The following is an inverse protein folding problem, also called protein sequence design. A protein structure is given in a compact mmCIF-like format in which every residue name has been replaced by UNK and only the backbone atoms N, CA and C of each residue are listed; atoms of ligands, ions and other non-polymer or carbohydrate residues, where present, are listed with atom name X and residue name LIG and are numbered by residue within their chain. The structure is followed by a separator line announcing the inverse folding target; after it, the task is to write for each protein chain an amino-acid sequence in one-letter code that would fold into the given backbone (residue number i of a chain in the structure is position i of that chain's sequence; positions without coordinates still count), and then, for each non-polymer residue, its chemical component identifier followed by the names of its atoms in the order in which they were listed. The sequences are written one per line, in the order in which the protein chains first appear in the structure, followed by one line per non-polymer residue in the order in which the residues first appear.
data_IF_260602461169
#
_entry.id   IF_260602461169
#
_cell.length_a   1.000
_cell.length_b   1.000
_cell.length_c   1.000
_cell.angle_alpha   90.00
_cell.angle_beta   90.00
_cell.angle_gamma   90.00
#
_symmetry.space_group_name_H-M   'P 1'
#
loop_
_entity.id
_entity.type
_entity.pdbx_description
1 polymer ?
#
# COMPACT_ATOMS: atom_id res chain seq x y z
N UNK A 1 -26.09 4.41 -44.21
CA UNK A 1 -25.34 5.52 -43.29
C UNK A 1 -25.40 4.77 -42.07
N UNK A 2 -24.41 3.80 -42.07
CA UNK A 2 -24.47 3.12 -40.59
C UNK A 2 -23.28 3.98 -40.11
N UNK A 3 -24.42 4.04 -38.80
CA UNK A 3 -23.25 4.88 -37.56
C UNK A 3 -23.24 3.75 -36.49
N UNK A 4 -22.19 3.05 -37.07
CA UNK A 4 -21.32 2.03 -35.86
C UNK A 4 -20.73 3.45 -35.04
N UNK A 5 -21.40 3.26 -34.01
CA UNK A 5 -20.44 3.65 -32.59
C UNK A 5 -19.56 2.72 -32.20
N UNK A 6 -18.61 2.75 -32.84
CA UNK A 6 -17.11 2.06 -32.40
C UNK A 6 -16.87 2.42 -31.04
N UNK A 7 -16.80 1.15 -29.87
CA UNK A 7 -16.56 1.55 -28.64
C UNK A 7 -15.23 1.77 -28.83
N UNK A 8 -15.20 3.06 -28.39
CA UNK A 8 -13.60 3.68 -28.44
C UNK A 8 -13.13 3.25 -27.06
N UNK A 9 -12.49 1.92 -27.07
CA UNK A 9 -11.24 1.93 -25.80
C UNK A 9 -10.44 2.44 -25.81
N UNK A 10 -9.96 3.51 -24.75
CA UNK A 10 -9.02 4.51 -24.61
C UNK A 10 -8.14 4.20 -24.59
N UNK A 11 -7.48 2.77 -24.91
CA UNK A 11 -6.16 2.45 -24.27
C UNK A 11 -5.16 2.98 -24.61
N UNK A 12 -4.67 4.34 -24.13
CA UNK A 12 -3.85 5.27 -24.56
C UNK A 12 -2.44 3.96 -24.63
N UNK A 13 -1.82 3.67 -25.22
CA UNK A 13 -0.62 3.07 -25.14
C UNK A 13 0.68 3.91 -24.63
N UNK A 14 1.11 3.29 -23.55
CA UNK A 14 2.37 4.58 -23.04
C UNK A 14 3.10 4.85 -23.84
N UNK A 15 3.64 4.42 -25.09
CA UNK A 15 4.65 4.75 -25.99
C UNK A 15 4.04 6.39 -26.74
N UNK A 16 2.61 6.30 -26.40
CA UNK A 16 1.98 8.02 -26.79
C UNK A 16 1.73 8.57 -25.42
N UNK A 17 2.14 8.86 -24.21
CA UNK A 17 2.20 8.86 -23.07
C UNK A 17 3.38 10.32 -22.50
N UNK A 18 2.95 11.46 -22.08
CA UNK A 18 4.46 12.16 -21.90
C UNK A 18 4.65 11.24 -20.45
N UNK A 19 6.56 11.56 -20.28
CA UNK A 19 6.48 11.18 -19.15
C UNK A 19 5.93 11.60 -18.02
N UNK A 20 5.46 11.37 -16.93
CA UNK A 20 4.71 11.86 -15.90
C UNK A 20 3.27 11.17 -16.16
N UNK A 21 2.76 10.88 -17.02
CA UNK A 21 1.32 10.94 -17.23
C UNK A 21 0.65 9.86 -16.25
N UNK A 22 -0.46 10.17 -15.78
CA UNK A 22 -0.58 9.05 -15.07
C UNK A 22 -2.03 8.25 -16.11
N UNK A 23 -1.24 6.58 -16.02
CA UNK A 23 -1.74 5.61 -17.17
C UNK A 23 -3.17 4.75 -16.43
N UNK A 24 -2.86 4.24 -15.37
CA UNK A 24 -4.02 4.36 -14.41
C UNK A 24 -4.18 4.37 -13.14
N UNK A 25 -5.04 3.61 -12.68
CA UNK A 25 -5.04 3.65 -11.21
C UNK A 25 -5.76 2.56 -10.87
N UNK A 26 -5.34 1.52 -9.68
CA UNK A 26 -6.07 0.59 -8.79
C UNK A 26 -5.61 1.16 -7.40
N UNK A 27 -7.17 0.90 -7.07
CA UNK A 27 -7.73 0.82 -5.70
C UNK A 27 -7.93 -0.18 -4.76
N UNK A 28 -7.67 -0.60 -4.00
CA UNK A 28 -8.15 -1.74 -2.72
C UNK A 28 -8.44 -1.06 -1.48
N UNK A 29 -9.69 -1.02 -0.96
CA UNK A 29 -10.10 -0.94 0.24
C UNK A 29 -10.78 -2.14 1.27
N UNK A 30 -9.72 -2.44 2.07
CA UNK A 30 -9.46 -3.39 3.49
C UNK A 30 -10.48 -2.87 4.18
N UNK A 31 -11.36 -3.46 5.00
CA UNK A 31 -11.90 -3.65 6.55
C UNK A 31 -12.09 -4.16 7.65
N UNK A 32 -11.42 -5.52 7.22
CA UNK A 32 -11.16 -6.88 7.95
C UNK A 32 -10.67 -6.66 9.16
N UNK A 33 -10.56 -6.62 10.58
CA UNK A 33 -10.01 -6.55 11.64
C UNK A 33 -8.88 -7.75 11.58
N UNK A 34 -7.54 -6.95 11.18
CA UNK A 34 -6.40 -7.85 11.74
C UNK A 34 -5.27 -7.66 12.33
N UNK A 35 -4.69 -8.43 13.52
CA UNK A 35 -3.91 -7.96 14.72
C UNK A 35 -2.69 -8.84 14.61
N UNK A 36 -2.17 -8.40 15.00
CA UNK A 36 -0.65 -8.84 15.67
C UNK A 36 -0.04 -8.67 16.92
N UNK A 37 0.48 -9.72 17.91
CA UNK A 37 1.81 -9.23 18.59
C UNK A 37 2.96 -9.08 18.01
N UNK A 38 3.38 -9.84 16.86
CA UNK A 38 4.38 -10.10 16.42
C UNK A 38 5.29 -8.78 16.49
N UNK A 39 7.02 -8.85 16.26
CA UNK A 39 7.84 -7.43 16.54
C UNK A 39 8.59 -7.83 14.97
N UNK A 40 8.29 -8.81 14.24
CA UNK A 40 8.53 -9.13 12.88
C UNK A 40 7.25 -8.42 12.30
N UNK A 41 7.70 -8.25 10.98
CA UNK A 41 6.78 -7.60 10.00
C UNK A 41 5.57 -9.23 9.50
N UNK A 42 4.38 -8.79 9.22
CA UNK A 42 3.50 -9.60 9.13
C UNK A 42 2.22 -9.38 8.00
N UNK A 43 1.76 -9.90 7.45
CA UNK A 43 0.64 -9.54 6.33
C UNK A 43 -0.39 -9.08 7.05
N UNK A 44 -0.71 -7.77 6.63
CA UNK A 44 -2.40 -7.20 6.99
C UNK A 44 -3.17 -7.59 6.20
N UNK A 45 -3.50 -8.03 5.54
CA UNK A 45 -4.52 -8.56 3.99
C UNK A 45 -4.78 -6.87 3.40
N UNK A 46 -3.92 -6.26 3.60
CA UNK A 46 -4.37 -5.04 2.46
C UNK A 46 -3.54 -5.00 1.80
N UNK A 47 -3.69 -5.42 0.31
CA UNK A 47 -3.14 -5.55 -0.81
C UNK A 47 -3.43 -5.16 -1.77
N UNK A 48 -3.08 -4.67 -3.36
CA UNK A 48 -3.56 -4.69 -4.26
C UNK A 48 -2.70 -4.96 -5.34
N UNK A 49 -2.80 -5.30 -6.56
CA UNK A 49 -2.26 -5.86 -7.72
C UNK A 49 -2.43 -4.95 -9.34
N UNK A 50 -1.49 -4.18 -9.57
CA UNK A 50 -1.27 -3.58 -10.51
C UNK A 50 -0.36 -4.17 -11.71
N UNK A 51 -0.98 -4.08 -13.11
CA UNK A 51 -0.34 -4.68 -14.21
C UNK A 51 0.55 -3.42 -14.82
N UNK A 52 2.07 -3.35 -14.95
CA UNK A 52 2.59 -1.98 -15.86
C UNK A 52 2.12 -2.17 -16.90
N UNK A 53 2.32 -1.08 -17.75
CA UNK A 53 2.30 -1.02 -19.30
C UNK A 53 3.55 -0.90 -20.22
N UNK A 54 4.48 -0.40 -19.09
CA UNK A 54 5.78 -0.59 -20.02
C UNK A 54 6.71 -0.73 -18.47
N UNK A 55 7.83 -1.46 -19.50
CA UNK A 55 9.02 -1.96 -18.04
C UNK A 55 10.00 -0.33 -17.54
N UNK A 56 9.40 0.71 -18.35
CA UNK A 56 9.63 1.51 -17.64
C UNK A 56 9.02 2.63 -16.94
N UNK A 57 7.70 2.35 -16.94
CA UNK A 57 6.66 2.73 -15.79
C UNK A 57 7.15 3.11 -14.33
N UNK A 58 6.62 3.81 -13.93
CA UNK A 58 6.77 3.85 -12.42
C UNK A 58 5.40 3.81 -11.20
N UNK A 59 5.50 3.17 -10.46
CA UNK A 59 4.23 2.89 -9.38
C UNK A 59 4.63 3.87 -8.08
N UNK A 60 3.71 4.65 -8.15
CA UNK A 60 3.17 5.76 -7.05
C UNK A 60 2.37 4.99 -6.03
N UNK A 61 2.50 4.62 -5.02
CA UNK A 61 1.97 3.97 -3.93
C UNK A 61 1.69 4.97 -2.69
N UNK A 62 0.58 4.82 -2.59
CA UNK A 62 -0.10 5.45 -1.61
C UNK A 62 -0.89 4.73 -0.55
N UNK A 63 -1.17 4.54 0.20
CA UNK A 63 -1.38 3.74 1.72
C UNK A 63 -2.36 4.77 2.48
N UNK A 64 -3.06 4.64 2.97
CA UNK A 64 -4.29 5.41 4.15
C UNK A 64 -4.68 4.07 5.27
N UNK A 65 -3.87 3.46 6.50
CA UNK A 65 -3.75 2.83 7.01
C UNK A 65 -4.40 3.08 8.73
N UNK A 66 -5.70 2.45 9.20
CA UNK A 66 -5.79 2.78 10.61
C UNK A 66 -5.28 1.92 11.18
N UNK A 67 -4.66 2.13 12.11
CA UNK A 67 -4.55 1.41 13.17
C UNK A 67 -4.51 1.61 14.50
N UNK A 68 -4.64 0.48 15.66
CA UNK A 68 -4.75 0.68 16.91
C UNK A 68 -4.02 0.02 17.51
N UNK A 69 -3.37 0.53 18.89
CA UNK A 69 -2.76 -0.51 19.66
C UNK A 69 -3.22 -0.41 21.02
N UNK A 70 -2.87 -1.66 21.77
CA UNK A 70 -3.90 -1.39 22.54
C UNK A 70 -2.82 -1.23 24.22
N UNK A 71 -1.69 -1.22 23.59
CA UNK A 71 -0.23 -0.90 25.35
C UNK A 71 0.43 0.38 25.05
N UNK A 72 0.58 1.01 26.19
CA UNK A 72 1.47 2.13 26.47
C UNK A 72 2.71 1.99 25.84
N UNK A 73 3.05 3.14 25.40
CA UNK A 73 5.12 3.10 24.68
C UNK A 73 4.90 1.85 23.84
N UNK A 74 3.73 1.13 23.39
CA UNK A 74 4.55 0.56 21.99
C UNK A 74 4.43 1.23 20.51
N UNK A 75 4.89 0.55 19.89
CA UNK A 75 5.23 0.89 18.54
C UNK A 75 4.14 0.18 17.58
N UNK A 76 3.92 1.29 16.68
CA UNK A 76 3.00 0.90 15.62
C UNK A 76 3.98 0.77 14.58
N UNK A 77 3.84 -0.05 13.55
CA UNK A 77 5.30 0.06 12.38
C UNK A 77 4.41 -0.35 11.39
N UNK A 78 4.98 -0.14 10.41
CA UNK A 78 4.31 -0.37 8.72
C UNK A 78 5.51 -0.14 7.69
N UNK A 79 5.14 -1.35 6.71
CA UNK A 79 6.07 -1.15 5.79
C UNK A 79 5.23 -1.97 4.15
N UNK A 80 6.28 -1.45 3.10
CA UNK A 80 5.62 -2.25 2.25
C UNK A 80 6.46 -3.11 1.37
N UNK A 81 5.21 -4.40 0.82
CA UNK A 81 6.34 -5.25 0.28
C UNK A 81 5.67 -5.09 -1.54
N UNK A 82 6.23 -5.69 -2.13
CA UNK A 82 6.10 -6.13 -3.66
C UNK A 82 6.83 -7.05 -3.98
N UNK A 83 5.47 -8.34 -4.07
CA UNK A 83 5.90 -9.55 -4.78
C UNK A 83 6.76 -10.58 -3.72
N UNK A 84 6.37 -10.49 -2.53
CA UNK A 84 7.18 -11.35 -1.20
C UNK A 84 8.01 -10.57 -0.86
N UNK A 85 8.58 -9.56 -1.53
CA UNK A 85 9.89 -8.49 -1.05
C UNK A 85 9.83 -7.21 -0.26
N UNK A 86 10.30 -6.71 0.95
CA UNK A 86 10.10 -5.50 0.75
C UNK A 86 11.08 -4.80 0.14
N UNK A 87 10.10 -3.66 0.03
CA UNK A 87 11.18 -2.36 -1.38
C UNK A 87 11.49 -1.71 -0.83
N UNK A 88 11.51 -0.81 0.59
CA UNK A 88 12.28 0.19 1.06
C UNK A 88 11.96 0.33 2.50
N UNK A 89 12.95 0.33 3.20
CA UNK A 89 13.28 1.53 4.59
C UNK A 89 13.93 0.92 5.42
N UNK A 90 13.56 1.20 6.93
CA UNK A 90 14.61 0.56 8.26
C UNK A 90 14.32 -0.53 8.08
N UNK A 91 15.17 -1.38 8.90
CA UNK A 91 14.21 -2.84 9.65
C UNK A 91 14.43 -2.92 10.20
N UNK A 92 14.11 -1.84 11.13
CA UNK A 92 13.22 -2.43 12.92
C UNK A 92 12.07 -1.55 12.55
N UNK A 93 12.29 -0.35 11.97
CA UNK A 93 10.84 0.48 11.86
C UNK A 93 9.79 0.42 10.83
N UNK A 94 10.72 0.06 9.98
CA UNK A 94 9.15 -0.17 8.37
C UNK A 94 9.56 1.26 7.94
N UNK A 95 8.48 1.97 6.91
CA UNK A 95 8.60 2.63 6.54
C UNK A 95 7.78 3.76 7.09
N UNK A 96 6.73 3.54 8.21
CA UNK A 96 6.10 4.97 8.81
C UNK A 96 5.84 3.63 9.98
N UNK A 97 6.22 4.65 11.35
CA UNK A 97 6.04 4.10 12.59
C UNK A 97 5.30 5.35 13.59
N UNK A 98 4.06 4.73 14.27
CA UNK A 98 3.49 5.79 15.45
C UNK A 98 3.95 5.21 17.26
N UNK A 99 4.18 5.93 17.65
CA UNK A 99 4.76 6.10 18.97
C UNK A 99 3.80 6.24 19.87
N UNK A 100 3.02 5.75 20.77
CA UNK A 100 2.36 5.79 21.81
C UNK A 100 2.36 6.09 23.35
N UNK A 101 2.20 7.09 23.87
CA UNK A 101 2.63 7.26 25.21
C UNK A 101 1.74 6.68 26.35
N UNK A 102 0.29 6.73 26.07
CA UNK A 102 -0.44 5.72 26.44
C UNK A 102 -1.39 4.89 25.65
N UNK A 103 -1.81 3.81 26.93
CA UNK A 103 -2.68 2.47 26.22
C UNK A 103 -3.97 2.97 24.90
N UNK A 104 -4.14 2.12 24.61
CA UNK A 104 -5.42 2.53 23.37
C UNK A 104 -5.53 3.55 22.72
N UNK A 105 -4.81 3.31 22.05
CA UNK A 105 -4.40 4.46 20.77
C UNK A 105 -4.49 4.59 19.75
N UNK A 106 -4.75 5.20 18.78
CA UNK A 106 -5.29 5.22 17.39
C UNK A 106 -4.20 5.88 16.35
N UNK A 107 -3.60 5.61 15.56
CA UNK A 107 -2.47 5.51 14.94
C UNK A 107 -3.23 5.98 13.36
N UNK A 108 -2.55 6.94 12.67
CA UNK A 108 -2.81 6.70 11.02
C UNK A 108 -1.88 6.88 9.95
N UNK A 109 -1.66 5.72 9.71
CA UNK A 109 0.03 6.02 8.69
C UNK A 109 -0.47 6.13 7.34
N UNK A 110 0.51 6.82 6.63
CA UNK A 110 -0.12 7.40 5.22
C UNK A 110 1.41 7.34 4.26
N UNK A 111 2.18 5.77 4.32
CA UNK A 111 3.46 5.68 3.59
C UNK A 111 2.94 6.01 2.03
N UNK A 112 4.04 6.85 1.30
CA UNK A 112 3.73 7.24 -0.09
C UNK A 112 5.14 6.40 -0.49
N UNK A 113 5.62 6.17 -1.93
CA UNK A 113 6.52 5.07 -2.10
C UNK A 113 6.41 5.53 -3.68
N UNK A 114 7.18 5.74 -4.30
CA UNK A 114 7.25 5.44 -5.92
C UNK A 114 8.58 4.36 -5.96
N UNK A 115 7.71 3.47 -6.49
CA UNK A 115 8.73 2.65 -7.04
C UNK A 115 9.09 2.26 -8.69
N UNK A 116 10.01 1.55 -9.33
CA UNK A 116 10.51 0.99 -9.93
C UNK A 116 10.38 -0.47 -10.73
N UNK A 117 9.38 -0.62 -10.95
CA UNK A 117 9.00 -2.72 -10.72
C UNK A 117 10.31 -3.07 -12.14
N UNK A 118 10.24 -2.30 -12.97
CA UNK A 118 10.98 -3.18 -14.17
C UNK A 118 10.31 -4.18 -14.69
N UNK A 119 9.08 -4.33 -14.92
CA UNK A 119 8.60 -5.52 -15.42
C UNK A 119 6.98 -5.19 -16.14
N UNK A 120 6.51 -5.64 -16.66
CA UNK A 120 4.93 -5.48 -17.29
C UNK A 120 3.98 -6.63 -16.64
N UNK A 121 4.34 -7.75 -15.77
CA UNK A 121 3.76 -8.60 -15.48
C UNK A 121 3.09 -8.19 -14.55
N UNK A 122 1.96 -8.79 -13.79
CA UNK A 122 1.04 -8.24 -12.57
C UNK A 122 1.97 -8.32 -11.12
N UNK A 123 2.02 -7.15 -10.65
CA UNK A 123 2.93 -7.07 -9.66
C UNK A 123 1.70 -6.19 -8.26
N UNK A 124 1.87 -7.18 -7.06
CA UNK A 124 1.16 -6.87 -6.74
C UNK A 124 2.43 -6.27 -5.20
N UNK A 125 1.39 -5.31 -4.61
CA UNK A 125 1.45 -4.68 -3.53
C UNK A 125 1.13 -5.07 -2.32
N UNK A 126 1.87 -5.03 -1.19
CA UNK A 126 1.27 -5.27 0.40
C UNK A 126 1.84 -4.48 1.19
N UNK A 127 0.18 -4.28 2.45
CA UNK A 127 1.25 -3.48 3.80
C UNK A 127 1.44 -4.66 4.52
N UNK A 128 2.57 -4.18 5.50
CA UNK A 128 3.18 -5.23 6.07
C UNK A 128 2.97 -4.88 7.66
N UNK A 129 2.75 -5.11 8.83
CA UNK A 129 2.59 -4.12 10.42
C UNK A 129 3.58 -5.20 10.81
N UNK A 130 3.78 -4.38 11.90
CA UNK A 130 4.70 -5.28 13.79
C UNK A 130 4.29 -4.30 14.50
N UNK A 131 4.56 -4.67 15.80
CA UNK A 131 4.26 -4.16 17.00
C UNK A 131 5.25 -4.24 17.65
N UNK A 132 6.53 -3.28 17.88
CA UNK A 132 7.61 -3.15 18.10
C UNK A 132 7.47 -2.76 19.37
N UNK A 133 8.26 -3.40 20.44
CA UNK A 133 8.50 -2.63 21.69
C UNK A 133 8.06 -3.33 23.01
N UNK A 134 7.21 -2.85 23.76
CA UNK A 134 6.52 -3.27 25.24
C UNK A 134 5.43 -4.73 25.19
N UNK A 135 4.98 -5.12 23.87
CA UNK A 135 4.40 -6.64 23.90
C UNK A 135 2.86 -6.01 24.08
N UNK A 136 2.44 -5.88 23.02
CA UNK A 136 0.98 -5.26 22.73
C UNK A 136 0.36 -6.09 21.90
N UNK A 137 -1.16 -6.13 21.21
CA UNK A 137 -1.39 -6.19 20.07
C UNK A 137 -1.81 -4.80 19.20
N UNK A 138 -0.85 -4.76 18.01
CA UNK A 138 -1.41 -3.80 17.56
C UNK A 138 -2.62 -4.44 16.30
N UNK A 139 -3.66 -3.39 15.52
CA UNK A 139 -4.29 -4.15 14.85
C UNK A 139 -4.58 -3.11 14.05
N UNK A 140 -4.80 -4.12 12.52
CA UNK A 140 -4.76 -2.63 11.34
C UNK A 140 -7.22 -2.75 11.55
N UNK A 141 -7.36 -1.42 10.47
CA UNK A 141 -8.81 -1.72 10.31
C UNK A 141 -10.03 -1.38 11.85
N UNK A 142 -9.29 -0.85 12.87
CA UNK A 142 -10.38 -0.84 13.92
C UNK A 142 -11.27 -0.76 13.91
N UNK A 143 -12.58 -1.46 14.90
CA UNK A 143 -13.91 -0.97 14.55
C UNK A 143 -14.56 -0.92 12.94
N UNK A 144 -14.08 -1.69 11.84
CA UNK A 144 -14.08 -1.73 10.49
C UNK A 144 -13.87 -0.82 10.10
N UNK A 145 -13.08 -0.03 10.55
CA UNK A 145 -13.14 1.27 10.04
C UNK A 145 -11.62 1.57 8.53
N UNK A 146 -12.00 1.53 7.28
CA UNK A 146 -11.26 1.13 6.12
C UNK A 146 -9.87 1.56 6.31
N UNK A 147 -8.94 0.76 5.53
CA UNK A 147 -7.55 1.28 5.10
C UNK A 147 -7.56 0.60 4.00
N UNK A 148 -6.85 1.70 3.01
CA UNK A 148 -6.97 1.40 1.64
C UNK A 148 -5.51 1.98 0.75
N UNK A 149 -5.24 1.12 -0.15
CA UNK A 149 -3.96 0.64 -0.89
C UNK A 149 -4.09 1.47 -2.45
N UNK A 150 -3.71 2.54 -2.90
CA UNK A 150 -3.80 2.71 -4.07
C UNK A 150 -2.49 2.94 -4.75
N UNK A 151 -2.63 2.51 -6.08
CA UNK A 151 -1.84 2.07 -6.89
C UNK A 151 -1.83 2.98 -8.12
N UNK A 152 -0.50 3.79 -8.25
CA UNK A 152 -1.07 4.89 -9.35
C UNK A 152 0.69 4.97 -10.43
N UNK A 153 0.01 4.07 -11.47
CA UNK A 153 0.79 3.70 -12.66
C UNK A 153 1.29 5.16 -13.73
N UNK A 154 2.69 5.85 -13.75
CA UNK A 154 2.84 7.10 -13.89
C UNK A 154 3.85 6.18 -15.67
N UNK A 155 3.63 6.90 -16.30
CA UNK A 155 4.66 6.93 -17.56
C UNK A 155 5.93 7.50 -17.18
N UNK A 156 7.00 6.60 -17.71
CA UNK A 156 8.50 6.50 -17.24
C UNK A 156 9.44 6.71 -18.36
#
# INVERSE_FOLDING_TARGET
IGSGIGTVTNQFADANMSAGSVIQIVTNTYSTLTATTSSSFVDTGLAATITPSSTSSKIFVLAACSMWQNTAGGVSSITLYRGGSRVSDSATYGYAYGYGGGSNHVNHHTPTYLDSPNTTSATEYKIYFSAVGLGGTLSICPNSTPSTLTLIEIAG
#
